data_IF_718050493053
#
_entry.id   IF_718050493053
#
_cell.length_a   1.000
_cell.length_b   1.000
_cell.length_c   1.000
_cell.angle_alpha   90.00
_cell.angle_beta   90.00
_cell.angle_gamma   90.00
#
_symmetry.space_group_name_H-M   'P 1'
#
loop_
_entity.id
_entity.type
_entity.pdbx_description
1 polymer ?
#
# COMPACT_ATOMS: atom_id res chain seq x y z
N UNK A 1 23.40 32.46 -2.34
CA UNK A 1 22.59 32.33 -3.23
C UNK A 1 22.09 30.75 -3.66
N UNK A 2 21.12 30.67 -3.89
CA UNK A 2 20.16 29.80 -3.96
C UNK A 2 19.42 29.68 -4.89
N UNK A 3 19.35 28.73 -5.85
CA UNK A 3 18.09 28.91 -7.10
C UNK A 3 17.42 27.72 -6.85
N UNK A 4 16.74 27.95 -6.62
CA UNK A 4 14.75 27.16 -6.44
C UNK A 4 14.29 26.99 -7.99
N UNK A 5 13.99 25.78 -8.67
CA UNK A 5 13.15 25.24 -10.02
C UNK A 5 11.75 24.61 -9.56
N UNK A 6 10.80 24.70 -9.97
CA UNK A 6 10.06 23.36 -10.09
C UNK A 6 9.28 23.44 -11.75
N UNK A 7 9.99 22.34 -11.80
CA UNK A 7 9.49 21.37 -13.13
C UNK A 7 8.30 20.55 -13.05
N UNK A 8 7.27 21.55 -13.67
CA UNK A 8 5.48 20.53 -13.87
C UNK A 8 5.45 19.26 -14.29
N UNK A 9 5.74 18.08 -13.93
CA UNK A 9 5.81 16.71 -14.59
C UNK A 9 4.31 16.39 -15.44
N UNK A 10 3.51 16.86 -14.46
CA UNK A 10 1.84 16.77 -15.15
C UNK A 10 1.02 17.09 -14.18
N UNK A 11 -0.73 16.96 -13.97
CA UNK A 11 -1.43 17.86 -13.21
C UNK A 11 -1.28 17.45 -11.61
N UNK A 12 -0.55 16.63 -11.16
CA UNK A 12 -0.32 15.76 -9.88
C UNK A 12 1.01 16.06 -9.28
N UNK A 13 2.17 15.91 -9.93
CA UNK A 13 3.31 15.56 -9.60
C UNK A 13 4.28 16.91 -10.40
N UNK A 14 5.22 17.61 -9.22
CA UNK A 14 6.63 18.54 -9.32
C UNK A 14 7.52 17.98 -9.15
N UNK A 15 9.15 18.56 -10.06
CA UNK A 15 10.06 17.72 -10.08
C UNK A 15 10.86 18.96 -9.19
N UNK A 16 11.18 18.88 -7.87
CA UNK A 16 11.62 19.99 -7.35
C UNK A 16 13.21 20.18 -7.38
N UNK A 17 13.91 20.77 -7.64
CA UNK A 17 15.40 21.08 -8.27
C UNK A 17 15.87 22.39 -7.09
N UNK A 18 16.84 21.97 -6.83
CA UNK A 18 17.82 22.95 -5.87
C UNK A 18 19.41 23.06 -6.85
N UNK A 19 19.66 24.22 -6.65
CA UNK A 19 20.63 24.36 -7.62
C UNK A 19 21.30 23.65 -8.54
N UNK A 20 20.03 23.67 -9.39
CA UNK A 20 20.55 22.83 -11.01
C UNK A 20 20.03 21.13 -10.39
N UNK A 21 20.44 20.75 -8.97
CA UNK A 21 20.52 19.13 -8.96
C UNK A 21 18.76 19.12 -8.66
N UNK A 22 18.39 17.83 -8.74
CA UNK A 22 17.53 17.19 -8.70
C UNK A 22 17.33 16.74 -6.75
N UNK A 23 16.61 17.59 -6.01
CA UNK A 23 16.07 17.73 -4.70
C UNK A 23 15.05 16.16 -4.88
N UNK A 24 13.96 16.53 -4.74
CA UNK A 24 12.51 15.33 -5.23
C UNK A 24 11.24 15.79 -5.86
N UNK A 25 10.58 14.30 -5.78
CA UNK A 25 9.28 14.83 -6.71
C UNK A 25 8.64 14.90 -5.32
N UNK A 26 7.34 16.01 -5.61
CA UNK A 26 6.44 16.53 -4.49
C UNK A 26 4.95 16.41 -5.46
N UNK A 27 4.14 15.39 -4.77
CA UNK A 27 2.59 15.56 -4.55
C UNK A 27 2.45 17.16 -5.22
N UNK A 28 1.00 17.49 -5.55
CA UNK A 28 0.12 18.30 -5.58
C UNK A 28 -0.19 19.07 -4.44
N UNK A 29 -1.06 17.82 -3.83
CA UNK A 29 -1.31 18.55 -2.65
C UNK A 29 0.14 19.00 -1.13
N UNK A 30 1.09 17.92 -1.54
CA UNK A 30 2.38 18.67 -0.37
C UNK A 30 3.16 19.92 -1.41
N UNK A 31 3.06 20.02 -2.76
CA UNK A 31 3.61 21.50 -3.54
C UNK A 31 2.62 22.58 -2.96
N UNK A 32 1.23 22.38 -2.15
CA UNK A 32 0.17 23.59 -2.22
C UNK A 32 0.74 23.66 -0.95
N UNK A 33 1.15 22.66 -0.40
CA UNK A 33 1.75 23.28 1.89
C UNK A 33 3.22 23.51 1.46
N UNK A 34 3.99 23.24 0.70
CA UNK A 34 5.15 24.08 0.53
C UNK A 34 5.12 25.88 0.03
N UNK A 35 4.33 25.75 -0.78
CA UNK A 35 3.93 27.02 -0.93
C UNK A 35 3.75 27.81 -0.38
N UNK A 36 2.56 27.94 0.62
CA UNK A 36 2.55 28.23 2.10
C UNK A 36 3.57 28.31 2.96
N UNK A 37 3.88 27.75 3.19
CA UNK A 37 5.36 27.42 3.85
C UNK A 37 6.45 28.60 3.63
N UNK A 38 6.74 28.47 2.14
CA UNK A 38 7.75 29.07 1.24
C UNK A 38 7.12 30.60 1.73
N UNK A 39 6.46 30.86 1.51
CA UNK A 39 5.46 32.49 1.73
C UNK A 39 5.52 32.96 2.98
N UNK A 40 5.51 32.18 3.87
CA UNK A 40 5.21 32.03 5.44
C UNK A 40 6.89 32.35 5.81
N UNK A 41 7.75 31.52 5.04
CA UNK A 41 9.24 32.17 5.71
C UNK A 41 10.22 33.20 4.99
N UNK A 42 9.06 33.62 3.63
CA UNK A 42 9.61 35.00 3.00
C UNK A 42 9.08 36.55 3.88
N UNK A 43 8.10 36.00 4.51
CA UNK A 43 7.49 37.30 5.36
C UNK A 43 8.59 37.09 6.40
N UNK A 44 8.76 36.43 7.02
CA UNK A 44 9.19 36.38 8.50
C UNK A 44 10.98 37.07 8.18
N UNK A 45 11.43 36.37 6.93
CA UNK A 45 13.04 36.90 6.50
C UNK A 45 12.76 38.38 5.72
N UNK A 46 11.69 38.55 5.36
CA UNK A 46 11.61 40.16 4.72
C UNK A 46 12.63 39.73 3.24
N UNK A 47 12.43 38.24 2.73
CA UNK A 47 12.89 38.12 1.56
C UNK A 47 11.82 38.44 0.00
N UNK A 48 11.48 39.94 -0.31
CA UNK A 48 10.27 39.23 -1.61
C UNK A 48 10.37 38.69 -2.65
N UNK A 49 11.67 38.00 -3.34
CA UNK A 49 11.60 36.93 -4.18
C UNK A 49 10.80 35.81 -3.88
N UNK A 50 10.93 35.73 -2.52
CA UNK A 50 10.33 34.23 -2.26
C UNK A 50 8.74 34.10 -2.13
N UNK A 51 7.98 35.54 -2.14
CA UNK A 51 6.79 35.95 -2.10
C UNK A 51 6.24 35.49 -3.77
N UNK A 52 7.53 35.27 -4.72
CA UNK A 52 7.04 35.27 -6.04
C UNK A 52 7.02 33.75 -6.20
N UNK A 53 7.63 33.07 -5.66
CA UNK A 53 7.17 31.62 -5.82
C UNK A 53 6.01 30.86 -5.98
N UNK A 54 6.19 30.64 -7.57
CA UNK A 54 4.76 30.04 -8.14
C UNK A 54 5.36 28.34 -8.98
N UNK A 55 5.20 27.60 -7.68
CA UNK A 55 5.44 25.91 -8.63
C UNK A 55 4.70 25.95 -9.98
N UNK A 56 3.84 26.39 -11.02
CA UNK A 56 3.77 26.80 -12.27
C UNK A 56 4.47 26.98 -13.02
N UNK A 57 5.34 28.26 -12.62
CA UNK A 57 6.61 28.61 -13.10
C UNK A 57 7.57 28.35 -13.42
N UNK A 58 8.39 27.90 -14.48
CA UNK A 58 9.30 26.46 -14.75
C UNK A 58 10.72 27.69 -14.61
N UNK A 59 10.26 28.91 -14.78
CA UNK A 59 11.78 29.56 -14.51
C UNK A 59 12.17 29.55 -12.95
N UNK A 60 13.77 29.50 -12.60
CA UNK A 60 14.55 29.79 -12.18
C UNK A 60 14.14 30.75 -11.13
N UNK A 61 13.94 30.45 -9.62
CA UNK A 61 14.06 31.84 -8.57
C UNK A 61 15.46 31.52 -8.10
N UNK A 62 16.21 32.61 -8.22
CA UNK A 62 17.45 32.78 -7.37
C UNK A 62 16.93 33.97 -6.13
N UNK A 63 17.70 33.14 -4.88
CA UNK A 63 17.41 33.94 -3.68
C UNK A 63 19.15 34.03 -3.09
N UNK A 64 19.32 35.39 -2.81
CA UNK A 64 20.49 35.78 -2.26
C UNK A 64 20.13 35.77 -0.57
N UNK A 65 20.48 34.71 0.28
CA UNK A 65 20.29 34.41 1.63
C UNK A 65 21.66 34.64 2.70
N UNK A 66 20.99 34.82 4.41
CA UNK A 66 22.02 34.65 5.30
C UNK A 66 22.59 33.12 5.29
N UNK A 67 23.22 32.82 5.68
CA UNK A 67 23.95 31.19 5.70
C UNK A 67 22.37 30.35 6.54
N UNK A 68 22.40 30.96 7.26
CA UNK A 68 21.28 30.14 8.42
C UNK A 68 20.02 30.32 7.80
N UNK A 69 19.65 31.25 7.00
CA UNK A 69 18.20 31.19 6.17
C UNK A 69 18.23 30.37 4.91
N UNK A 70 19.56 30.04 4.30
CA UNK A 70 19.71 29.49 3.26
C UNK A 70 19.61 27.84 3.67
N UNK A 71 20.38 27.80 4.86
CA UNK A 71 19.76 26.48 5.57
C UNK A 71 18.60 26.01 5.68
N UNK A 72 17.70 27.16 6.68
CA UNK A 72 16.33 27.14 6.61
C UNK A 72 15.28 26.45 5.49
N UNK A 73 15.69 27.58 4.59
CA UNK A 73 14.81 27.32 2.98
C UNK A 73 15.10 25.70 2.68
N UNK A 74 16.69 25.86 3.07
CA UNK A 74 17.17 24.04 2.36
C UNK A 74 15.91 23.05 3.07
N UNK A 75 16.25 22.96 4.67
CA UNK A 75 15.23 22.20 5.36
C UNK A 75 13.76 22.74 4.96
N UNK A 76 13.27 23.11 4.78
CA UNK A 76 11.83 23.40 4.37
C UNK A 76 11.47 22.59 2.71
N UNK A 77 12.53 22.97 2.22
CA UNK A 77 12.39 22.55 0.34
C UNK A 77 12.53 21.10 0.67
N UNK A 78 13.44 20.30 1.39
CA UNK A 78 13.94 18.54 1.54
C UNK A 78 13.23 18.16 2.46
N UNK A 79 12.81 18.55 3.55
CA UNK A 79 12.02 17.85 4.27
C UNK A 79 10.49 18.60 4.99
N UNK A 80 10.76 19.39 4.56
CA UNK A 80 9.45 20.34 5.00
C UNK A 80 9.11 20.13 6.74
N UNK A 81 10.39 20.64 7.37
CA UNK A 81 9.84 20.84 8.57
C UNK A 81 9.92 19.20 9.54
N UNK A 82 9.62 17.83 8.74
CA UNK A 82 10.03 16.81 9.08
C UNK A 82 11.23 16.21 9.74
N UNK A 83 11.39 15.02 10.43
CA UNK A 83 12.61 14.43 10.30
C UNK A 83 12.78 13.27 9.37
N UNK A 84 13.96 13.60 8.86
CA UNK A 84 14.38 12.94 7.81
C UNK A 84 14.92 11.29 8.48
N UNK A 85 14.90 10.47 7.38
CA UNK A 85 15.39 9.30 8.19
C UNK A 85 17.11 9.29 7.12
N UNK A 86 17.83 8.94 8.17
CA UNK A 86 19.53 9.23 7.81
C UNK A 86 19.74 7.83 7.68
N UNK A 87 19.51 7.38 5.85
CA UNK A 87 19.88 6.02 5.25
C UNK A 87 21.70 5.95 5.11
N UNK A 88 22.06 4.59 5.31
CA UNK A 88 23.27 4.11 5.55
C UNK A 88 24.11 4.68 3.73
N UNK A 89 24.90 5.19 3.32
CA UNK A 89 25.60 5.63 2.17
C UNK A 89 25.07 4.78 0.87
N UNK A 90 24.90 3.54 1.11
CA UNK A 90 24.69 2.23 0.48
C UNK A 90 23.08 2.48 -0.47
N UNK A 91 22.07 3.03 0.07
CA UNK A 91 21.04 3.08 0.34
C UNK A 91 20.30 4.41 0.06
N UNK A 92 21.36 5.18 0.35
CA UNK A 92 20.72 6.65 -0.24
C UNK A 92 20.48 6.99 -1.40
N UNK A 93 20.61 6.21 -2.63
CA UNK A 93 19.94 6.33 -4.13
C UNK A 93 19.31 5.65 -4.67
N UNK A 94 18.36 5.76 -5.73
CA UNK A 94 17.33 5.13 -6.36
C UNK A 94 18.01 4.34 -7.04
N UNK A 95 17.61 3.05 -7.75
CA UNK A 95 18.54 2.41 -8.04
C UNK A 95 19.12 2.36 -9.95
N UNK A 96 17.37 2.91 -10.35
CA UNK A 96 17.58 3.44 -11.81
C UNK A 96 18.68 5.03 -12.24
N UNK A 97 18.27 5.88 -11.35
CA UNK A 97 17.86 7.01 -12.03
C UNK A 97 19.73 7.57 -10.81
N UNK A 98 19.57 7.36 -9.82
CA UNK A 98 20.74 7.49 -9.06
C UNK A 98 20.35 9.07 -8.31
N UNK A 99 18.89 8.66 -8.08
CA UNK A 99 18.32 10.18 -7.73
C UNK A 99 18.61 9.97 -5.74
N UNK A 100 18.71 11.23 -5.08
CA UNK A 100 18.79 10.71 -3.35
C UNK A 100 17.59 10.67 -2.75
N UNK A 101 17.44 9.61 -2.63
CA UNK A 101 16.48 8.94 -1.46
C UNK A 101 16.16 10.10 -0.31
N UNK A 102 14.96 10.96 -0.22
CA UNK A 102 14.53 11.52 0.78
C UNK A 102 13.25 11.17 1.34
N UNK A 103 13.33 10.22 2.68
CA UNK A 103 12.30 10.44 3.57
C UNK A 103 12.08 11.19 4.62
N UNK A 104 11.04 11.41 5.02
CA UNK A 104 10.98 11.89 6.39
C UNK A 104 9.56 12.00 6.69
N UNK A 105 9.43 12.06 7.99
CA UNK A 105 8.27 11.51 8.84
C UNK A 105 8.16 13.09 9.89
N UNK A 106 6.48 13.30 9.85
CA UNK A 106 5.86 14.30 11.28
C UNK A 106 6.49 13.52 12.58
N UNK A 107 6.49 14.15 13.45
CA UNK A 107 6.76 13.73 14.78
C UNK A 107 5.63 12.49 15.32
N UNK A 108 6.09 11.49 15.97
CA UNK A 108 5.30 10.53 16.33
C UNK A 108 5.46 10.23 18.39
N UNK A 109 5.12 11.48 18.76
CA UNK A 109 5.82 11.34 20.03
C UNK A 109 4.27 11.01 20.39
N UNK A 110 2.87 11.37 19.65
CA UNK A 110 1.41 11.08 20.18
C UNK A 110 1.23 9.43 20.46
N UNK A 111 2.04 9.00 19.33
CA UNK A 111 1.77 7.59 18.97
C UNK A 111 2.42 6.32 19.87
N UNK A 112 3.54 7.03 20.71
CA UNK A 112 4.40 6.07 21.31
C UNK A 112 3.96 5.16 22.23
N UNK A 113 3.55 3.72 21.89
CA UNK A 113 3.59 2.99 22.83
C UNK A 113 2.28 2.78 22.58
N UNK A 114 1.08 2.90 21.15
CA UNK A 114 0.06 3.26 20.73
C UNK A 114 -0.68 2.05 21.29
N UNK A 115 0.54 0.47 21.01
CA UNK A 115 -0.34 -0.99 21.44
C UNK A 115 -0.71 -1.05 22.71
N UNK A 116 -0.72 -0.32 23.74
CA UNK A 116 -1.10 -0.43 25.20
C UNK A 116 -2.11 -0.16 25.25
N UNK A 117 -2.71 1.21 24.84
CA UNK A 117 -3.84 1.38 24.60
C UNK A 117 -4.16 2.03 23.90
N UNK A 118 -4.99 0.94 23.32
CA UNK A 118 -5.60 0.40 21.78
C UNK A 118 -6.94 1.60 21.51
N UNK A 119 -6.88 2.84 22.14
CA UNK A 119 -8.10 3.53 22.09
C UNK A 119 -7.20 4.89 20.49
N UNK A 120 -8.33 5.53 20.81
CA UNK A 120 -8.34 6.17 19.16
C UNK A 120 -6.97 6.96 19.19
N UNK A 121 -6.15 6.75 18.28
CA UNK A 121 -4.83 7.03 17.78
C UNK A 121 -4.24 6.32 16.86
N UNK A 122 -4.83 4.66 17.22
CA UNK A 122 -4.23 4.04 15.99
C UNK A 122 -4.45 4.20 14.18
N UNK A 123 -5.79 4.68 14.15
CA UNK A 123 -5.83 4.85 12.83
C UNK A 123 -5.28 6.19 12.41
N UNK A 124 -4.99 6.81 12.82
CA UNK A 124 -4.33 8.47 12.82
C UNK A 124 -3.43 8.18 12.53
N UNK A 125 -2.23 7.12 12.86
CA UNK A 125 -0.80 6.59 12.82
C UNK A 125 -0.09 5.83 11.51
N UNK A 126 -1.75 5.54 11.47
CA UNK A 126 -1.82 4.81 10.11
C UNK A 126 -1.78 5.71 8.86
N UNK A 127 -2.52 6.23 9.14
CA UNK A 127 -2.80 7.43 7.95
C UNK A 127 -1.95 8.43 8.13
N UNK A 128 -0.92 8.82 9.17
CA UNK A 128 0.14 9.27 8.75
C UNK A 128 1.42 8.69 8.08
N UNK A 129 1.49 7.49 8.47
CA UNK A 129 2.76 6.77 8.09
C UNK A 129 2.12 6.32 6.63
N UNK A 130 1.27 6.24 6.00
CA UNK A 130 0.31 5.97 4.76
C UNK A 130 1.15 7.20 3.94
N UNK A 131 0.25 8.67 4.14
CA UNK A 131 0.93 9.59 3.84
C UNK A 131 2.59 10.23 3.44
N UNK A 132 2.88 10.02 4.47
CA UNK A 132 4.00 10.45 4.54
C UNK A 132 5.27 9.35 4.10
N UNK A 133 5.46 8.00 4.27
CA UNK A 133 6.57 6.75 4.01
C UNK A 133 5.74 6.13 2.45
N UNK A 134 4.49 5.94 2.22
CA UNK A 134 4.24 5.58 1.04
C UNK A 134 3.71 6.35 -0.09
N UNK A 135 2.91 6.97 0.17
CA UNK A 135 1.75 7.62 -0.81
C UNK A 135 2.59 8.69 -1.65
N UNK A 136 3.78 8.73 -1.75
CA UNK A 136 4.61 9.81 -2.70
C UNK A 136 5.03 9.36 -3.93
N UNK A 137 5.13 10.35 -4.84
CA UNK A 137 5.98 9.59 -6.07
C UNK A 137 6.89 8.84 -6.36
N UNK A 138 6.76 8.21 -6.53
CA UNK A 138 8.64 6.75 -7.21
C UNK A 138 9.31 7.67 -7.52
N UNK A 139 10.91 8.00 -6.92
CA UNK A 139 11.83 8.51 -7.73
C UNK A 139 12.40 7.74 -9.28
N UNK A 140 12.08 6.50 -9.40
CA UNK A 140 12.49 6.07 -10.74
C UNK A 140 11.30 6.06 -11.49
N UNK A 141 10.05 5.94 -11.14
CA UNK A 141 8.81 6.04 -12.26
C UNK A 141 7.98 7.09 -11.18
N UNK A 142 8.19 8.36 -11.57
CA UNK A 142 7.01 9.46 -10.66
C UNK A 142 5.67 9.27 -11.04
N UNK A 143 5.40 8.91 -12.85
CA UNK A 143 4.15 8.48 -13.51
C UNK A 143 3.25 7.51 -12.88
N UNK A 144 3.75 6.46 -12.00
CA UNK A 144 3.10 5.40 -11.79
C UNK A 144 1.94 5.38 -10.04
N UNK A 145 1.04 6.42 -10.43
CA UNK A 145 -0.19 6.90 -9.99
C UNK A 145 -1.62 6.92 -10.59
N UNK A 146 -2.94 6.89 -9.41
CA UNK A 146 -4.08 6.73 -10.13
C UNK A 146 -4.72 7.54 -9.94
N UNK A 147 -5.73 8.29 -10.39
CA UNK A 147 -6.27 9.54 -10.54
C UNK A 147 -7.98 9.17 -10.23
N UNK A 148 -8.24 9.26 -9.06
CA UNK A 148 -10.14 9.60 -9.31
C UNK A 148 -10.51 10.65 -8.46
N UNK A 149 -11.83 11.12 -9.22
CA UNK A 149 -12.61 11.76 -8.02
C UNK A 149 -11.57 13.42 -6.99
N UNK A 150 -10.55 13.50 -8.11
CA UNK A 150 -9.54 14.55 -7.04
C UNK A 150 -8.54 14.02 -5.75
N UNK A 151 -8.32 12.59 -5.89
CA UNK A 151 -7.90 11.68 -5.06
C UNK A 151 -6.85 10.92 -6.08
N UNK A 152 -5.81 11.03 -5.33
CA UNK A 152 -4.65 10.34 -6.21
C UNK A 152 -4.00 9.23 -5.17
N UNK A 153 -3.88 7.95 -5.69
CA UNK A 153 -2.96 6.71 -4.88
C UNK A 153 -2.05 6.57 -5.66
N UNK A 154 -0.59 6.07 -5.11
CA UNK A 154 0.80 6.14 -6.01
C UNK A 154 0.72 4.74 -5.89
N UNK A 155 1.76 3.87 -6.20
CA UNK A 155 1.59 2.63 -6.25
C UNK A 155 0.74 1.92 -6.48
N UNK A 156 0.03 1.45 -7.09
CA UNK A 156 -1.19 0.74 -7.25
C UNK A 156 -1.02 -0.50 -6.66
N UNK A 157 0.30 -1.03 -7.07
CA UNK A 157 0.31 -2.48 -6.57
C UNK A 157 0.83 -2.54 -5.12
N UNK A 158 1.77 -1.72 -4.92
CA UNK A 158 2.94 -1.70 -3.37
C UNK A 158 2.44 -0.66 -2.88
N UNK A 159 1.28 -0.26 -3.14
CA UNK A 159 1.08 0.89 -1.73
C UNK A 159 0.47 0.91 -0.28
N UNK A 160 -0.54 1.78 0.46
CA UNK A 160 -1.18 1.44 1.29
C UNK A 160 -2.31 0.78 1.52
N UNK A 161 -3.00 0.25 0.59
CA UNK A 161 -3.90 -0.82 0.29
C UNK A 161 -2.78 -2.13 0.65
N UNK A 162 -1.80 -1.96 -0.25
CA UNK A 162 -1.11 -3.35 -0.28
C UNK A 162 -0.24 -4.12 1.55
N UNK A 163 -0.21 -2.75 2.32
CA UNK A 163 0.69 -2.72 3.23
C UNK A 163 -0.73 -2.88 4.63
N UNK A 164 -1.98 -2.51 4.06
CA UNK A 164 -2.99 -2.80 4.71
C UNK A 164 -3.80 -4.06 4.64
N UNK A 165 -3.54 -4.88 3.59
CA UNK A 165 -3.96 -6.26 3.23
C UNK A 165 -3.39 -7.38 4.07
N UNK A 166 -1.42 -7.01 3.65
CA UNK A 166 -0.41 -7.74 4.08
C UNK A 166 -0.58 -8.16 6.05
N UNK A 167 -1.07 -6.31 6.55
CA UNK A 167 -1.34 -6.65 8.38
C UNK A 167 -2.31 -7.98 8.06
N UNK A 168 -3.61 -7.30 7.72
CA UNK A 168 -4.70 -8.67 7.78
C UNK A 168 -4.24 -9.76 7.79
N UNK A 169 -3.30 -10.19 6.79
CA UNK A 169 -2.70 -11.79 6.37
C UNK A 169 -1.98 -12.20 7.32
N UNK A 170 -0.93 -10.96 7.87
CA UNK A 170 -0.36 -11.70 8.92
C UNK A 170 -0.93 -11.77 10.02
N UNK A 171 -2.30 -11.29 10.68
CA UNK A 171 -2.66 -11.53 11.28
C UNK A 171 -3.55 -12.83 11.51
N UNK A 172 -4.20 -13.21 10.60
CA UNK A 172 -4.93 -14.26 9.80
C UNK A 172 -4.07 -15.61 9.84
N UNK A 173 -3.00 -15.26 9.20
CA UNK A 173 -2.00 -16.19 9.31
C UNK A 173 -1.50 -16.79 10.82
N UNK A 174 -1.21 -16.09 11.33
CA UNK A 174 -0.94 -15.81 13.33
C UNK A 174 -2.15 -16.60 13.64
N UNK A 175 -3.47 -16.27 14.04
CA UNK A 175 -4.42 -16.57 14.14
C UNK A 175 -4.56 -18.40 13.85
N UNK A 176 -4.58 -18.82 12.43
CA UNK A 176 -4.36 -20.51 12.09
C UNK A 176 -3.30 -21.09 12.65
N UNK A 177 -1.98 -20.26 12.79
CA UNK A 177 -0.81 -21.16 13.69
C UNK A 177 -1.31 -21.69 15.22
N UNK A 178 -2.31 -20.35 15.99
CA UNK A 178 -2.42 -20.25 17.10
C UNK A 178 -3.55 -21.64 17.00
N UNK A 179 -4.52 -22.38 16.03
CA UNK A 179 -5.21 -23.40 15.90
C UNK A 179 -4.82 -24.72 15.24
N UNK A 180 -4.03 -24.36 14.25
CA UNK A 180 -3.54 -25.91 13.54
C UNK A 180 -1.96 -26.52 13.46
N UNK A 181 -1.54 -25.04 13.86
CA UNK A 181 0.04 -24.79 13.99
C UNK A 181 0.64 -26.40 14.59
N UNK A 182 1.91 -26.75 14.52
CA UNK A 182 2.54 -28.29 15.37
C UNK A 182 2.47 -27.64 16.39
N UNK A 183 2.88 -28.69 17.82
CA UNK A 183 2.84 -28.24 19.10
C UNK A 183 3.83 -27.36 19.42
N UNK A 184 4.74 -27.37 18.53
CA UNK A 184 5.73 -26.18 18.61
C UNK A 184 5.58 -24.93 18.47
N UNK A 185 5.34 -24.69 17.29
CA UNK A 185 4.89 -23.32 16.37
C UNK A 185 3.19 -22.86 17.08
N UNK A 186 2.36 -23.75 17.44
CA UNK A 186 1.31 -23.43 17.90
C UNK A 186 1.76 -22.59 19.74
N UNK A 187 2.60 -23.34 20.61
CA UNK A 187 3.36 -23.29 21.72
C UNK A 187 3.80 -21.49 21.52
N UNK A 188 4.69 -21.14 20.12
CA UNK A 188 4.92 -19.96 20.05
C UNK A 188 4.42 -18.78 20.14
N UNK A 189 2.90 -19.32 19.34
CA UNK A 189 2.58 -18.57 18.57
C UNK A 189 0.93 -17.79 19.38
N UNK A 190 0.95 -18.77 20.31
CA UNK A 190 0.14 -18.80 21.88
C UNK A 190 0.79 -17.52 22.53
N UNK A 191 2.41 -17.55 22.58
CA UNK A 191 2.78 -16.64 23.75
C UNK A 191 3.77 -15.23 22.70
N UNK A 192 3.11 -15.35 21.59
CA UNK A 192 3.27 -13.76 20.96
C UNK A 192 2.39 -12.64 21.83
N UNK A 193 3.56 -11.48 22.55
CA UNK A 193 2.46 -10.76 23.22
C UNK A 193 1.82 -10.01 22.21
N UNK A 194 1.13 -8.82 22.63
CA UNK A 194 0.28 -7.73 22.12
C UNK A 194 1.37 -6.51 21.42
N UNK A 195 2.76 -6.36 21.98
CA UNK A 195 3.90 -5.53 21.45
C UNK A 195 4.27 -6.42 20.04
N UNK A 196 4.78 -7.47 20.34
CA UNK A 196 5.41 -8.78 19.22
C UNK A 196 4.23 -8.37 17.61
N UNK A 197 2.95 -8.70 18.03
CA UNK A 197 2.28 -8.83 16.90
C UNK A 197 2.11 -7.08 16.48
N UNK A 198 1.96 -6.53 17.21
CA UNK A 198 1.77 -5.04 16.52
C UNK A 198 2.78 -4.54 15.93
N UNK A 199 3.80 -4.67 16.21
CA UNK A 199 5.21 -4.50 15.31
C UNK A 199 5.66 -5.48 14.61
N UNK A 200 4.94 -6.49 14.44
CA UNK A 200 4.95 -7.37 13.31
C UNK A 200 3.74 -6.86 12.07
N UNK A 201 2.89 -6.09 12.31
CA UNK A 201 1.54 -5.54 12.03
C UNK A 201 2.42 -4.28 11.40
N UNK A 202 3.29 -3.52 12.09
CA UNK A 202 4.06 -2.22 11.44
C UNK A 202 4.85 -2.59 9.89
N UNK A 203 5.36 -4.15 10.54
CA UNK A 203 6.52 -4.00 9.69
C UNK A 203 6.03 -4.70 8.27
N UNK A 204 4.75 -5.25 8.28
CA UNK A 204 4.07 -5.64 7.09
C UNK A 204 3.78 -4.51 6.51
N UNK A 205 3.26 -3.68 7.27
CA UNK A 205 2.42 -2.37 6.62
C UNK A 205 4.20 -1.93 5.58
N UNK A 206 4.93 -1.64 6.39
CA UNK A 206 6.11 -0.86 6.03
C UNK A 206 6.96 -1.71 4.94
N UNK A 207 6.69 -3.16 4.81
CA UNK A 207 7.64 -3.91 4.06
C UNK A 207 7.86 -3.24 2.69
N UNK A 208 7.50 -2.59 2.17
CA UNK A 208 7.54 -2.18 0.52
C UNK A 208 7.87 -0.92 0.52
N UNK A 209 7.73 -0.11 1.67
CA UNK A 209 8.24 1.53 2.04
C UNK A 209 9.45 1.83 1.49
N UNK A 210 10.78 1.33 1.31
CA UNK A 210 11.99 1.70 0.88
C UNK A 210 11.65 1.65 -1.13
N UNK A 211 10.98 1.45 -1.62
CA UNK A 211 10.85 1.09 -3.10
C UNK A 211 10.65 2.12 -3.73
N UNK A 212 11.74 2.63 -4.42
CA UNK A 212 11.71 3.51 -5.53
C UNK A 212 11.15 3.27 -6.84
N UNK A 213 10.55 2.49 -7.57
CA UNK A 213 10.12 2.01 -8.38
C UNK A 213 9.53 0.63 -8.53
N UNK A 214 8.50 -0.21 -9.44
CA UNK A 214 8.22 -1.36 -9.50
C UNK A 214 8.96 -2.60 -9.43
N UNK A 215 9.98 -2.51 -9.75
CA UNK A 215 11.04 -3.43 -10.01
C UNK A 215 10.78 -4.71 -8.99
N UNK A 216 11.69 -5.79 -9.24
CA UNK A 216 11.66 -6.94 -8.02
C UNK A 216 12.79 -6.65 -7.22
N UNK A 217 12.80 -8.06 -6.08
CA UNK A 217 14.02 -7.96 -5.74
C UNK A 217 15.17 -8.27 -6.28
N UNK A 218 15.45 -9.00 -7.12
CA UNK A 218 16.10 -9.63 -8.02
C UNK A 218 16.92 -8.41 -8.70
N UNK A 219 16.12 -7.64 -9.13
CA UNK A 219 16.13 -6.36 -9.89
C UNK A 219 16.76 -5.44 -9.15
N UNK A 220 16.21 -4.84 -7.98
CA UNK A 220 16.54 -3.75 -7.35
C UNK A 220 16.57 -4.46 -5.31
N UNK A 221 18.00 -4.86 -5.05
CA UNK A 221 18.39 -5.52 -4.10
C UNK A 221 18.27 -4.41 -2.41
N UNK A 222 18.24 -2.85 -3.45
CA UNK A 222 18.50 -2.46 -2.23
C UNK A 222 17.13 -1.72 -1.47
N UNK A 223 15.78 -1.81 -2.42
CA UNK A 223 14.63 -1.66 -1.26
C UNK A 223 14.26 -2.12 -0.12
N UNK A 224 14.45 -3.93 0.00
CA UNK A 224 13.83 -4.29 1.04
C UNK A 224 15.16 -3.95 2.57
N UNK A 225 16.11 -3.81 2.24
CA UNK A 225 17.54 -3.14 3.14
C UNK A 225 16.57 -1.74 3.51
N UNK A 226 16.44 -0.76 2.23
CA UNK A 226 15.67 0.21 2.76
C UNK A 226 14.29 0.46 3.71
N UNK A 227 13.31 -0.66 3.17
CA UNK A 227 11.96 -0.84 4.20
C UNK A 227 12.54 -1.27 5.43
N UNK A 228 13.17 -2.24 5.67
CA UNK A 228 13.75 -2.36 6.78
C UNK A 228 14.45 -1.17 7.97
N UNK A 229 15.10 -0.48 7.01
CA UNK A 229 15.71 0.67 7.89
C UNK A 229 14.55 1.93 8.20
N UNK A 230 13.59 2.03 7.31
CA UNK A 230 12.56 2.79 7.41
C UNK A 230 11.29 2.24 8.77
N UNK A 231 11.59 0.90 8.37
CA UNK A 231 10.86 0.02 9.98
C UNK A 231 11.00 0.27 10.92
N UNK A 232 12.70 -0.06 10.97
CA UNK A 232 13.77 -0.03 12.29
C UNK A 232 13.28 1.58 12.80
N UNK A 233 13.54 2.76 12.24
CA UNK A 233 13.46 4.33 12.10
C UNK A 233 11.95 4.64 13.37
N UNK A 234 10.94 4.01 12.34
CA UNK A 234 9.62 4.52 13.23
C UNK A 234 9.76 3.63 14.12
N UNK A 235 9.72 2.04 14.69
CA UNK A 235 9.59 1.22 15.51
C UNK A 235 10.25 2.02 16.79
N UNK A 236 11.58 2.73 16.60
CA UNK A 236 12.21 3.36 17.90
C UNK A 236 11.23 4.41 18.02
N UNK A 237 11.13 5.10 16.89
CA UNK A 237 10.27 6.25 17.50
C UNK A 237 8.58 5.89 17.91
N UNK A 238 8.36 4.93 17.44
CA UNK A 238 7.25 4.71 18.64
C UNK A 238 7.19 3.81 20.12
N UNK A 239 8.75 3.71 20.40
CA UNK A 239 9.25 3.11 21.15
C UNK A 239 8.76 1.72 21.50
N UNK A 240 9.18 0.33 20.56
CA UNK A 240 9.05 -0.46 20.48
C UNK A 240 10.28 -1.19 21.43
N UNK A 241 10.31 -2.53 21.63
CA UNK A 241 11.74 -2.99 22.43
C UNK A 241 13.10 -3.23 20.97
N UNK A 242 14.17 -2.41 21.39
CA UNK A 242 14.80 -3.21 20.20
C UNK A 242 15.24 -3.87 19.75
N UNK A 243 15.58 -5.13 20.90
CA UNK A 243 16.06 -6.43 20.34
C UNK A 243 14.52 -7.03 19.35
N UNK A 244 13.44 -6.65 20.19
CA UNK A 244 12.41 -7.38 19.01
C UNK A 244 12.14 -6.82 17.46
N UNK A 245 12.69 -5.08 17.64
CA UNK A 245 12.86 -4.21 16.09
C UNK A 245 13.82 -4.88 15.47
N UNK A 246 15.23 -5.19 16.21
CA UNK A 246 16.13 -6.28 15.46
C UNK A 246 15.63 -7.56 14.68
N UNK A 247 15.50 -8.26 15.30
CA UNK A 247 14.50 -9.12 15.04
C UNK A 247 13.35 -9.36 13.97
N UNK A 248 13.07 -8.50 14.12
CA UNK A 248 11.82 -8.26 12.57
C UNK A 248 12.66 -7.74 11.54
N UNK A 249 13.30 -6.34 11.88
CA UNK A 249 13.73 -5.79 10.94
C UNK A 249 14.94 -6.77 9.58
N UNK A 250 15.49 -8.23 10.67
CA UNK A 250 15.91 -9.18 9.94
C UNK A 250 15.45 -10.12 9.03
N UNK A 251 13.89 -9.70 9.10
CA UNK A 251 12.89 -10.79 8.45
C UNK A 251 12.41 -10.10 7.19
N UNK A 252 12.36 -8.59 6.69
CA UNK A 252 12.53 -8.56 5.65
C UNK A 252 13.14 -8.84 4.24
N UNK A 253 14.13 -9.77 4.51
CA UNK A 253 14.47 -10.55 3.80
C UNK A 253 14.04 -11.85 3.76
N UNK A 254 13.39 -12.68 2.97
CA UNK A 254 12.72 -13.72 3.26
C UNK A 254 13.41 -14.99 2.62
N UNK A 255 14.47 -14.80 1.85
CA UNK A 255 15.78 -15.86 1.47
C UNK A 255 17.07 -15.45 2.10
N UNK A 256 16.76 -14.47 2.97
CA UNK A 256 18.34 -15.05 3.66
C UNK A 256 18.11 -16.03 4.65
N UNK A 257 18.82 -16.68 5.30
CA UNK A 257 19.28 -17.80 6.44
C UNK A 257 19.54 -16.53 7.40
N UNK A 258 18.51 -17.03 8.38
CA UNK A 258 18.59 -16.57 9.66
C UNK A 258 20.31 -17.57 10.39
N UNK A 259 20.83 -15.91 11.06
CA UNK A 259 22.19 -16.72 11.78
C UNK A 259 21.89 -17.67 12.92
N UNK A 260 22.21 -18.13 13.16
CA UNK A 260 22.27 -19.46 14.16
C UNK A 260 23.68 -19.13 15.39
N UNK A 261 22.96 -18.72 16.83
CA UNK A 261 23.97 -18.42 17.51
C UNK A 261 24.07 -19.95 18.29
N UNK A 262 25.15 -20.37 18.75
CA UNK A 262 25.10 -21.73 19.87
C UNK A 262 24.55 -21.83 20.90
N UNK A 263 23.90 -20.59 21.49
CA UNK A 263 23.10 -20.87 22.79
C UNK A 263 21.97 -21.01 22.77
N UNK A 264 20.94 -22.06 24.06
CA UNK A 264 19.80 -22.03 24.02
C UNK A 264 18.60 -20.53 23.91
N UNK A 265 19.54 -19.73 24.53
CA UNK A 265 18.81 -18.36 24.56
C UNK A 265 18.56 -18.08 22.83
N UNK A 266 19.33 -18.15 21.88
CA UNK A 266 19.69 -18.09 20.73
C UNK A 266 18.73 -19.19 19.48
N UNK A 267 18.72 -20.33 20.13
CA UNK A 267 17.67 -21.05 19.70
C UNK A 267 16.17 -20.75 20.02
N UNK A 268 15.76 -20.16 21.20
CA UNK A 268 14.20 -19.49 21.40
C UNK A 268 14.28 -18.57 20.60
N UNK A 269 14.89 -17.57 20.53
CA UNK A 269 14.93 -16.28 19.37
C UNK A 269 15.07 -16.89 18.11
N UNK A 270 16.02 -17.94 17.83
CA UNK A 270 15.70 -18.20 16.39
C UNK A 270 14.07 -18.90 15.81
N UNK A 271 13.66 -19.48 16.68
CA UNK A 271 11.94 -19.90 16.46
C UNK A 271 11.01 -18.75 16.46
N UNK A 272 11.38 -18.25 17.38
CA UNK A 272 10.70 -16.55 17.24
C UNK A 272 10.50 -16.27 15.80
N UNK A 273 11.98 -15.91 15.42
CA UNK A 273 12.43 -14.64 14.09
C UNK A 273 11.92 -15.86 13.32
N UNK A 274 12.04 -16.94 12.78
CA UNK A 274 11.45 -18.40 12.00
C UNK A 274 9.95 -17.29 11.86
N UNK A 275 9.49 -17.93 12.97
CA UNK A 275 7.95 -17.62 12.72
C UNK A 275 7.37 -16.30 12.10
N UNK A 276 7.89 -15.58 12.51
CA UNK A 276 8.24 -13.83 11.82
C UNK A 276 8.26 -13.94 10.22
N UNK A 277 9.42 -14.26 9.90
CA UNK A 277 9.88 -14.44 8.70
C UNK A 277 9.09 -15.36 8.12
N UNK A 278 8.24 -16.33 8.81
CA UNK A 278 7.35 -17.16 7.62
C UNK A 278 6.14 -16.32 7.48
N UNK A 279 5.21 -15.68 8.61
CA UNK A 279 4.27 -15.07 8.95
C UNK A 279 4.32 -14.04 8.11
N UNK A 280 5.30 -12.93 7.65
CA UNK A 280 5.91 -11.90 6.62
C UNK A 280 5.45 -12.44 5.35
N UNK A 281 6.03 -13.82 4.87
CA UNK A 281 6.36 -14.38 3.83
C UNK A 281 5.18 -15.24 3.23
N UNK A 282 4.31 -15.65 4.36
CA UNK A 282 3.35 -16.13 3.80
C UNK A 282 2.28 -15.31 2.90
N UNK A 283 2.18 -14.16 4.06
CA UNK A 283 1.32 -12.62 3.93
C UNK A 283 1.49 -12.18 2.66
N UNK A 284 2.56 -11.80 1.90
CA UNK A 284 3.82 -11.43 0.98
C UNK A 284 3.06 -12.53 -0.23
N UNK A 285 3.37 -13.73 -0.41
CA UNK A 285 3.14 -14.81 -0.97
C UNK A 285 1.26 -15.00 -1.28
N UNK A 286 0.48 -14.91 -0.54
CA UNK A 286 -0.82 -14.45 -1.12
C UNK A 286 -1.53 -13.85 -1.31
N UNK A 287 -0.88 -12.44 -1.09
CA UNK A 287 -0.81 -11.26 -1.62
C UNK A 287 -0.63 -11.00 -3.34
N UNK A 288 0.24 -11.69 -3.83
CA UNK A 288 0.57 -11.96 -5.01
C UNK A 288 -0.84 -12.69 -5.94
N UNK A 289 -2.25 -12.90 -5.51
CA UNK A 289 -3.02 -12.78 -6.26
C UNK A 289 -3.27 -12.00 -6.92
N UNK A 290 -2.82 -10.75 -6.75
CA UNK A 290 -2.94 -9.78 -7.52
C UNK A 290 -2.27 -9.05 -9.05
N UNK A 291 -1.77 -10.03 -8.62
CA UNK A 291 0.07 -9.77 -10.06
C UNK A 291 0.67 -11.17 -10.20
N UNK A 292 -0.02 -12.26 -9.68
CA UNK A 292 0.19 -13.73 -10.67
C UNK A 292 -1.14 -14.74 -10.67
N UNK A 293 -1.23 -15.11 -12.30
CA UNK A 293 -2.34 -15.37 -12.91
C UNK A 293 -2.17 -16.72 -12.88
N UNK A 294 -1.47 -17.40 -12.12
CA UNK A 294 -2.05 -18.91 -11.92
C UNK A 294 -2.03 -19.52 -10.71
N UNK A 295 -3.28 -20.09 -10.09
CA UNK A 295 -3.59 -20.52 -8.59
C UNK A 295 -2.81 -21.51 -8.17
N UNK A 296 -2.31 -21.86 -9.41
CA UNK A 296 -1.77 -23.40 -9.11
C UNK A 296 -0.85 -23.31 -8.68
N UNK A 297 0.48 -22.32 -8.99
CA UNK A 297 1.72 -21.80 -8.13
C UNK A 297 1.64 -21.18 -6.96
N UNK A 298 0.80 -20.27 -6.73
CA UNK A 298 0.59 -19.33 -5.59
C UNK A 298 0.24 -20.68 -4.39
N UNK A 299 -0.76 -21.62 -4.49
CA UNK A 299 -1.57 -22.54 -3.86
C UNK A 299 -0.67 -23.25 -3.74
N UNK A 300 0.60 -24.12 -4.13
CA UNK A 300 1.47 -25.12 -4.24
C UNK A 300 2.63 -23.85 -3.32
N UNK A 301 3.63 -22.82 -3.42
CA UNK A 301 4.23 -22.06 -2.21
C UNK A 301 3.51 -21.83 -0.81
N UNK A 302 1.98 -21.39 -0.99
CA UNK A 302 1.53 -21.40 0.40
C UNK A 302 1.76 -22.96 0.88
N UNK A 303 0.93 -24.10 0.36
CA UNK A 303 1.00 -25.18 0.74
C UNK A 303 2.81 -25.42 1.15
N UNK A 304 3.49 -24.93 1.13
CA UNK A 304 4.93 -25.98 1.51
C UNK A 304 5.20 -24.62 2.60
N UNK A 305 4.57 -23.52 2.99
CA UNK A 305 4.73 -22.87 4.17
C UNK A 305 3.95 -23.62 5.05
N UNK A 306 2.85 -24.04 4.81
CA UNK A 306 2.22 -24.49 5.33
C UNK A 306 2.41 -26.10 5.98
N UNK A 307 3.06 -26.86 5.22
CA UNK A 307 3.89 -27.97 5.30
C UNK A 307 4.50 -27.73 6.65
N UNK A 308 5.78 -26.89 6.63
CA UNK A 308 6.56 -26.85 7.68
C UNK A 308 5.74 -26.09 8.49
N UNK A 309 4.86 -25.72 9.03
CA UNK A 309 4.18 -24.58 10.08
C UNK A 309 3.05 -25.72 10.71
N UNK A 310 2.40 -26.66 9.99
CA UNK A 310 1.28 -27.20 10.68
C UNK A 310 1.23 -28.42 10.78
N UNK A 311 0.14 -29.25 11.90
CA UNK A 311 0.10 -30.61 11.86
C UNK A 311 0.20 -31.67 10.54
N UNK A 312 0.68 -32.51 10.66
CA UNK A 312 0.58 -33.25 8.95
C UNK A 312 -0.95 -34.30 8.88
N UNK A 313 -1.95 -33.93 9.65
CA UNK A 313 -3.19 -33.96 10.04
C UNK A 313 -3.91 -32.99 9.37
N UNK A 314 -3.72 -31.77 8.95
CA UNK A 314 -3.76 -30.61 8.09
C UNK A 314 -4.91 -30.90 7.62
N UNK A 315 -6.15 -30.02 6.98
CA UNK A 315 -6.43 -30.61 5.65
C UNK A 315 -5.36 -28.89 4.41
N UNK A 316 -3.83 -29.53 4.44
CA UNK A 316 -3.15 -27.97 4.30
C UNK A 316 -3.46 -27.92 2.86
N UNK A 317 -4.45 -28.32 2.08
CA UNK A 317 -4.37 -27.99 0.45
C UNK A 317 -5.93 -26.84 0.62
N UNK A 318 -6.72 -27.55 1.49
CA UNK A 318 -7.89 -26.93 1.69
C UNK A 318 -7.56 -25.92 2.28
N UNK A 319 -6.76 -25.46 3.26
CA UNK A 319 -6.40 -24.27 4.12
C UNK A 319 -5.60 -22.98 2.87
N UNK A 320 -4.58 -23.65 2.00
CA UNK A 320 -3.83 -22.81 1.13
C UNK A 320 -5.21 -22.39 0.69
N UNK A 321 -6.22 -22.83 0.05
CA UNK A 321 -7.06 -22.35 -0.91
C UNK A 321 -8.13 -21.35 -0.05
N UNK A 322 -8.50 -21.50 0.86
CA UNK A 322 -8.95 -20.52 1.75
C UNK A 322 -8.19 -19.44 2.41
N UNK A 323 -7.17 -19.34 2.24
CA UNK A 323 -5.87 -18.54 2.33
C UNK A 323 -6.15 -17.45 1.34
N UNK A 324 -5.42 -18.25 -0.11
CA UNK A 324 -5.68 -17.65 -1.07
C UNK A 324 -7.03 -16.78 -1.44
N UNK A 325 -8.12 -17.04 -1.50
CA UNK A 325 -9.58 -17.15 -1.43
C UNK A 325 -9.80 -15.67 -0.68
N UNK A 326 -9.25 -15.87 0.61
CA UNK A 326 -9.20 -14.50 1.36
C UNK A 326 -8.64 -13.30 0.96
N UNK A 327 -7.28 -13.51 0.80
CA UNK A 327 -6.27 -12.38 0.30
C UNK A 327 -7.07 -12.19 -0.91
N UNK A 328 -7.94 -12.59 -1.87
CA UNK A 328 -8.56 -12.22 -2.87
C UNK A 328 -9.42 -11.20 -2.52
N UNK A 329 -10.71 -11.69 -1.32
CA UNK A 329 -11.10 -11.05 -0.55
C UNK A 329 -10.86 -9.76 -0.60
N UNK A 330 -9.48 -9.58 0.34
CA UNK A 330 -9.32 -8.32 0.59
C UNK A 330 -8.70 -7.68 -0.66
N UNK A 331 -8.44 -8.22 -1.61
CA UNK A 331 -8.07 -7.54 -2.99
C UNK A 331 -9.31 -6.60 -3.42
N UNK A 332 -10.67 -7.47 -3.79
CA UNK A 332 -11.68 -7.13 -3.95
C UNK A 332 -12.44 -5.78 -2.81
N UNK A 333 -12.08 -5.77 -1.80
CA UNK A 333 -12.47 -4.71 -0.70
C UNK A 333 -11.85 -3.64 -0.63
N UNK A 334 -10.33 -3.76 -1.06
CA UNK A 334 -9.32 -2.66 -1.61
C UNK A 334 -9.14 -2.03 -3.02
N UNK A 335 -10.40 -2.92 -4.24
CA UNK A 335 -10.11 -2.34 -5.34
C UNK A 335 -9.09 -2.71 -5.99
N UNK A 336 -8.26 -3.44 -5.95
CA UNK A 336 -7.10 -4.21 -6.05
C UNK A 336 -7.44 -5.19 -7.20
N UNK A 337 -6.43 -5.85 -8.48
CA UNK A 337 -6.57 -6.35 -9.30
C UNK A 337 -6.68 -7.96 -8.40
N UNK A 338 -7.35 -9.04 -9.35
CA UNK A 338 -7.37 -10.58 -8.75
C UNK A 338 -6.89 -11.34 -10.38
N UNK A 339 -5.78 -11.66 -10.42
CA UNK A 339 -5.14 -12.29 -11.39
C UNK A 339 -5.89 -13.76 -12.09
N UNK A 340 -6.02 -14.14 -10.89
CA UNK A 340 -5.97 -15.72 -11.12
C UNK A 340 -7.76 -15.57 -11.17
N UNK A 341 -8.31 -16.46 -12.43
CA UNK A 341 -9.59 -16.23 -13.07
C UNK A 341 -10.94 -16.94 -12.37
N UNK A 342 -10.29 -18.31 -11.82
CA UNK A 342 -11.00 -19.05 -10.50
C UNK A 342 -11.42 -18.38 -9.59
N UNK A 343 -10.49 -17.32 -9.24
CA UNK A 343 -10.93 -16.45 -7.43
C UNK A 343 -12.17 -15.45 -8.12
N UNK A 344 -11.74 -14.84 -9.16
CA UNK A 344 -12.48 -13.68 -9.51
C UNK A 344 -14.16 -13.92 -9.86
N UNK A 345 -13.90 -15.26 -10.57
CA UNK A 345 -15.24 -15.92 -10.53
C UNK A 345 -16.19 -16.80 -9.23
N UNK A 346 -15.39 -16.97 -8.51
CA UNK A 346 -15.90 -17.54 -7.28
C UNK A 346 -16.58 -16.23 -6.17
N UNK A 347 -15.46 -14.95 -6.59
CA UNK A 347 -16.00 -13.81 -5.95
C UNK A 347 -16.93 -12.48 -6.62
N UNK A 348 -17.38 -13.58 -8.12
CA UNK A 348 -18.36 -12.46 -8.94
C UNK A 348 -17.89 -10.90 -9.09
N UNK A 349 -16.31 -10.91 -9.07
CA UNK A 349 -15.49 -9.89 -9.37
C UNK A 349 -15.26 -8.94 -10.93
N UNK A 350 -15.01 -8.21 -10.90
CA UNK A 350 -14.52 -7.80 -11.84
C UNK A 350 -12.94 -7.75 -11.95
N UNK A 351 -11.74 -7.14 -12.97
CA UNK A 351 -10.97 -7.50 -12.75
C UNK A 351 -10.11 -7.10 -11.79
N UNK A 352 -10.46 -5.30 -11.36
CA UNK A 352 -10.00 -4.43 -10.68
C UNK A 352 -11.11 -3.57 -10.23
N UNK A 353 -11.11 -2.27 -9.14
CA UNK A 353 -12.35 -1.48 -9.24
C UNK A 353 -11.01 -0.14 -8.51
N UNK A 354 -10.55 0.33 -9.72
CA UNK A 354 -9.57 1.94 -9.61
C UNK A 354 -10.11 2.99 -8.22
N UNK A 355 -11.48 3.26 -8.67
CA UNK A 355 -12.01 4.11 -8.05
C UNK A 355 -11.90 3.70 -6.24
N UNK A 356 -12.07 2.69 -6.08
CA UNK A 356 -12.06 2.07 -4.64
C UNK A 356 -10.69 2.05 -4.27
N UNK A 357 -9.68 1.50 -5.11
CA UNK A 357 -8.15 1.80 -4.98
C UNK A 357 -7.76 2.94 -4.39
N UNK A 358 -8.24 3.62 -5.41
CA UNK A 358 -7.79 5.44 -4.97
C UNK A 358 -8.39 5.96 -3.13
N UNK A 359 -9.64 5.30 -3.37
CA UNK A 359 -10.45 5.72 -1.78
C UNK A 359 -9.73 5.18 -1.02
N UNK A 360 -9.23 3.92 -0.62
CA UNK A 360 -8.64 2.78 0.15
C UNK A 360 -7.44 3.47 0.49
N UNK A 361 -7.14 4.15 -0.66
CA UNK A 361 -5.47 4.77 -0.43
C UNK A 361 -5.31 6.09 0.42
N UNK A 362 -6.34 6.75 0.38
CA UNK A 362 -6.58 8.15 0.65
C UNK A 362 -7.41 7.88 2.47
N UNK A 363 -8.46 6.87 2.52
CA UNK A 363 -8.77 6.90 3.63
C UNK A 363 -8.45 5.33 4.40
N UNK A 364 -7.11 5.59 5.42
CA UNK A 364 -6.45 4.21 5.64
C UNK A 364 -7.36 3.98 7.07
N UNK A 365 -7.57 4.61 7.88
CA UNK A 365 -8.43 4.49 9.04
C UNK A 365 -9.74 3.53 9.01
N UNK A 366 -10.71 4.25 7.72
CA UNK A 366 -12.13 3.38 7.41
C UNK A 366 -11.47 2.20 6.55
N UNK A 367 -10.33 1.70 5.86
CA UNK A 367 -9.93 0.51 4.72
C UNK A 367 -9.41 -0.08 5.90
N UNK A 368 -8.72 0.03 6.97
CA UNK A 368 -8.23 -0.57 7.93
C UNK A 368 -9.41 -1.43 9.07
N UNK A 369 -10.47 -0.51 9.51
CA UNK A 369 -11.36 -0.92 9.99
C UNK A 369 -12.08 -1.96 9.19
N UNK A 370 -12.38 -1.97 8.30
CA UNK A 370 -13.19 -2.86 7.33
C UNK A 370 -12.42 -3.98 6.69
N UNK A 371 -11.11 -4.24 6.60
CA UNK A 371 -10.54 -5.48 6.60
C UNK A 371 -10.24 -5.94 7.85
N UNK A 372 -10.32 -4.98 9.10
CA UNK A 372 -10.18 -5.63 10.40
C UNK A 372 -11.44 -7.02 10.20
N UNK A 373 -12.49 -6.18 10.06
CA UNK A 373 -13.81 -7.22 10.53
C UNK A 373 -13.63 -8.44 9.27
N UNK A 374 -13.45 -8.30 8.15
CA UNK A 374 -12.87 -9.09 7.30
C UNK A 374 -12.33 -10.16 7.81
N UNK A 375 -11.01 -9.74 8.17
CA UNK A 375 -10.29 -10.84 9.08
C UNK A 375 -10.76 -11.64 10.20
N UNK A 376 -11.64 -10.98 10.84
CA UNK A 376 -12.16 -10.96 12.23
C UNK A 376 -13.02 -12.58 12.12
N UNK A 377 -13.82 -11.99 10.98
CA UNK A 377 -14.87 -13.35 10.28
C UNK A 377 -14.14 -14.10 9.97
N UNK A 378 -13.27 -14.03 8.96
CA UNK A 378 -12.29 -15.21 8.82
C UNK A 378 -11.88 -15.94 9.49
N UNK A 379 -11.03 -15.51 10.46
CA UNK A 379 -10.54 -16.26 11.67
C UNK A 379 -11.50 -17.27 12.45
N UNK A 380 -12.70 -16.44 12.75
CA UNK A 380 -13.92 -16.81 13.51
C UNK A 380 -14.45 -18.50 12.55
N UNK A 381 -14.49 -18.03 10.98
CA UNK A 381 -15.14 -19.54 10.73
C UNK A 381 -13.58 -20.48 9.70
N UNK A 382 -12.45 -19.80 9.76
CA UNK A 382 -11.82 -20.35 8.50
C UNK A 382 -12.48 -20.95 6.96
N UNK A 383 -13.45 -19.95 6.85
CA UNK A 383 -14.11 -20.83 5.58
C UNK A 383 -14.56 -19.09 5.00
N UNK A 384 -13.95 -19.12 3.42
CA UNK A 384 -14.72 -17.64 2.75
C UNK A 384 -15.52 -17.50 2.31
N UNK A 385 -16.58 -18.87 2.74
CA UNK A 385 -18.30 -18.95 2.74
C UNK A 385 -18.85 -17.58 2.92
N UNK A 386 -18.54 -17.48 4.12
CA UNK A 386 -19.37 -17.08 5.13
C UNK A 386 -18.83 -14.97 4.81
N UNK A 387 -18.03 -14.96 4.12
CA UNK A 387 -17.62 -13.53 3.63
C UNK A 387 -17.35 -13.40 2.28
N UNK A 388 -17.23 -14.59 1.48
CA UNK A 388 -17.31 -14.00 -0.06
C UNK A 388 -18.59 -13.36 -0.76
N UNK A 389 -19.95 -13.58 0.04
CA UNK A 389 -21.07 -13.42 -0.52
C UNK A 389 -20.97 -12.11 0.59
N UNK A 390 -20.06 -11.60 1.98
CA UNK A 390 -20.45 -10.22 2.23
C UNK A 390 -20.03 -8.97 1.76
N UNK A 391 -21.09 -8.76 1.10
CA UNK A 391 -21.52 -7.70 0.46
C UNK A 391 -20.51 -6.46 0.52
N UNK A 392 -19.46 -6.35 -0.75
CA UNK A 392 -18.77 -4.88 -0.57
C UNK A 392 -19.52 -3.90 -0.09
N UNK A 393 -19.12 -3.37 1.40
CA UNK A 393 -19.85 -2.78 2.68
C UNK A 393 -20.57 -1.31 1.90
N UNK A 394 -21.82 -1.33 2.30
CA UNK A 394 -22.30 -0.77 1.70
C UNK A 394 -21.87 0.92 1.17
N UNK A 395 -20.87 1.31 2.24
CA UNK A 395 -19.81 2.36 2.15
C UNK A 395 -19.57 2.33 0.29
N UNK A 396 -18.82 1.28 0.61
CA UNK A 396 -17.42 0.85 -0.69
C UNK A 396 -18.31 1.31 -1.76
N UNK A 397 -19.70 0.31 -1.87
CA UNK A 397 -20.85 0.38 -3.15
C UNK A 397 -20.97 2.19 -3.27
N UNK A 398 -21.14 2.80 -2.35
CA UNK A 398 -21.73 3.93 -2.41
C UNK A 398 -20.24 5.39 -3.08
N UNK A 399 -19.30 4.81 -2.42
CA UNK A 399 -17.91 5.40 -2.73
C UNK A 399 -17.12 5.02 -4.17
N UNK A 400 -17.52 3.70 -4.53
CA UNK A 400 -17.55 3.21 -6.09
C UNK A 400 -18.35 3.74 -7.17
N UNK A 401 -19.53 4.23 -6.53
CA UNK A 401 -20.22 5.40 -7.89
C UNK A 401 -20.18 6.88 -7.66
N UNK A 402 -19.09 7.20 -7.07
CA UNK A 402 -18.89 8.75 -6.74
C UNK A 402 -20.27 9.36 -6.01
N UNK A 403 -21.09 8.91 -5.37
CA UNK A 403 -21.91 9.59 -5.16
C UNK A 403 -22.13 9.94 -3.75
N UNK A 404 -21.96 11.29 -2.89
CA UNK A 404 -21.53 11.71 -1.72
C UNK A 404 -22.89 11.17 -0.94
N UNK A 405 -22.84 10.45 -0.01
CA UNK A 405 -23.46 10.05 0.81
C UNK A 405 -24.42 11.24 1.84
N UNK A 406 -25.33 11.42 0.99
CA UNK A 406 -26.58 12.79 1.92
C UNK A 406 -26.68 12.37 3.39
N UNK A 407 -26.64 10.54 3.35
CA UNK A 407 -27.52 10.27 4.84
C UNK A 407 -26.31 9.75 5.49
N UNK A 408 -25.44 10.78 6.31
CA UNK A 408 -25.18 10.77 7.59
C UNK A 408 -25.52 10.34 9.00
N UNK A 409 -27.00 9.58 8.91
CA UNK A 409 -28.14 9.28 9.71
C UNK A 409 -28.60 8.19 9.97
N UNK A 410 -28.10 7.45 9.13
CA UNK A 410 -28.43 5.83 8.59
C UNK A 410 -27.33 4.83 9.49
N UNK A 411 -27.06 4.70 10.90
CA UNK A 411 -26.38 3.67 11.38
C UNK A 411 -27.58 2.69 11.46
N UNK A 412 -27.89 1.78 10.32
CA UNK A 412 -27.99 0.36 10.10
C UNK A 412 -27.95 -0.22 11.63
N UNK A 413 -28.85 -0.12 12.35
CA UNK A 413 -29.49 -0.65 13.56
C UNK A 413 -29.46 -2.35 12.88
N UNK A 414 -28.44 -3.07 13.38
CA UNK A 414 -28.70 -4.76 13.56
C UNK A 414 -29.59 -5.15 14.10
N UNK A 415 -30.81 -5.08 13.32
CA UNK A 415 -32.36 -6.29 13.78
C UNK A 415 -32.00 -7.25 12.83
N UNK A 416 -32.19 -8.72 13.34
CA UNK A 416 -32.87 -9.51 12.78
C UNK A 416 -33.87 -9.42 12.45
N UNK A 417 -34.25 -9.80 11.20
CA UNK A 417 -35.52 -10.00 10.22
C UNK A 417 -35.55 -10.90 8.89
N UNK A 418 -35.46 -12.08 8.99
CA UNK A 418 -35.96 -13.31 8.24
C UNK A 418 -37.03 -12.13 7.37
N UNK A 419 -36.71 -11.98 6.19
CA UNK A 419 -38.27 -11.89 5.00
C UNK A 419 -37.70 -11.04 4.00
N UNK A 420 -37.83 -12.02 2.82
CA UNK A 420 -37.30 -12.36 0.97
C UNK A 420 -38.20 -10.06 0.75
N UNK A 421 -37.38 -9.70 0.25
CA UNK A 421 -37.71 -9.03 -1.07
C UNK A 421 -36.72 -8.44 -1.96
N UNK A 422 -37.11 -9.26 -3.23
CA UNK A 422 -36.57 -9.45 -4.27
C UNK A 422 -36.51 -7.88 -4.76
N UNK A 423 -35.99 -6.99 -4.57
CA UNK A 423 -35.94 -5.86 -5.52
C UNK A 423 -35.10 -6.18 -6.88
N UNK A 424 -35.63 -6.37 -7.33
CA UNK A 424 -35.69 -6.95 -8.75
C UNK A 424 -35.21 -5.03 -9.43
N UNK A 425 -33.54 -4.49 -9.37
CA UNK A 425 -33.14 -3.44 -10.20
C UNK A 425 -33.14 -4.04 -11.85
N UNK A 426 -34.30 -3.43 -12.73
CA UNK A 426 -33.67 -3.52 -14.09
C UNK A 426 -33.00 -2.16 -14.71
N UNK A 427 -31.59 -2.15 -14.71
CA UNK A 427 -30.97 -1.61 -15.72
C UNK A 427 -31.19 -1.43 -16.69
N UNK A 428 -31.74 -0.69 -17.65
CA UNK A 428 -31.29 -0.48 -19.61
C UNK A 428 -29.99 0.22 -19.46
N UNK A 429 -28.57 -0.85 -19.66
CA UNK A 429 -27.21 0.10 -20.35
C UNK A 429 -27.31 0.31 -21.33
N UNK A 430 -27.57 1.47 -21.65
CA UNK A 430 -27.22 2.00 -23.47
C UNK A 430 -26.28 2.28 -23.92
N UNK A 431 -24.79 1.52 -23.18
CA UNK A 431 -23.64 1.43 -23.25
C UNK A 431 -23.43 0.36 -24.12
N UNK A 432 -23.61 -0.74 -24.29
CA UNK A 432 -23.67 -1.95 -25.08
C UNK A 432 -24.73 -2.19 -25.97
N UNK A 433 -24.59 -1.00 -27.20
CA UNK A 433 -25.43 -1.40 -28.31
C UNK A 433 -24.10 -1.49 -29.10
N UNK A 434 -24.22 -3.39 -29.63
CA UNK A 434 -23.42 -3.89 -30.57
C UNK A 434 -24.32 -2.78 -32.29
N UNK A 435 -23.08 -2.55 -33.08
CA UNK A 435 -23.03 -1.83 -34.07
C UNK A 435 -24.37 -2.92 -34.83
N UNK A 436 -24.98 -2.43 -35.26
CA UNK A 436 -26.45 -3.25 -36.36
C UNK A 436 -25.43 -3.89 -37.48
N UNK A 437 -26.31 -4.96 -37.44
CA UNK A 437 -25.85 -5.79 -39.28
C UNK A 437 -26.41 -5.33 -39.63
N UNK A 438 -24.91 -4.56 -40.75
CA UNK A 438 -25.63 -3.98 -42.14
C UNK A 438 -25.82 -5.10 -43.22
N UNK A 439 -27.21 -5.53 -43.42
CA UNK A 439 -28.20 -5.84 -44.32
C UNK A 439 -27.48 -5.89 -45.62
N UNK A 440 -27.04 -7.12 -46.61
CA UNK A 440 -26.71 -7.11 -47.90
C UNK A 440 -28.04 -6.70 -48.17
N UNK A 441 -28.21 -5.34 -49.35
CA UNK A 441 -28.65 -5.61 -50.53
C UNK A 441 -27.69 -5.12 -52.02
N UNK A 442 -27.91 -6.57 -52.22
CA UNK A 442 -28.01 -6.85 -54.14
C UNK A 442 -27.79 -5.17 -55.06
N UNK A 443 -26.97 -4.28 -55.46
CA UNK A 443 -27.72 -3.82 -56.72
C UNK A 443 -26.51 -4.07 -57.70
N UNK A 444 -26.47 -4.50 -59.03
CA UNK A 444 -25.55 -4.60 -59.86
C UNK A 444 -25.35 -3.56 -60.70
N UNK A 445 -24.46 -3.48 -61.47
CA UNK A 445 -23.77 -1.67 -61.89
C UNK A 445 -24.10 -1.44 -62.56
N UNK A 446 -23.29 -0.34 -63.23
CA UNK A 446 -23.13 0.33 -64.95
C UNK A 446 -21.21 0.67 -65.02
N UNK A 447 -21.14 -0.10 -65.82
CA UNK A 447 -20.33 -0.29 -66.86
C UNK A 447 -19.30 1.08 -66.44
N UNK A 448 -17.60 0.64 -66.65
CA UNK A 448 -16.73 1.02 -67.37
C UNK A 448 -17.08 2.70 -68.31
N UNK A 449 -15.58 2.98 -67.60
CA UNK A 449 -14.07 3.95 -68.70
C UNK A 449 -13.26 3.32 -68.38
N UNK A 450 -12.07 3.17 -69.53
CA UNK A 450 -11.13 3.10 -69.49
C UNK A 450 -10.25 4.45 -69.73
N UNK A 451 -8.80 4.75 -68.73
CA UNK A 451 -7.65 4.79 -69.65
C UNK A 451 -6.59 5.32 -68.42
N UNK A 452 -5.59 4.84 -69.02
CA UNK A 452 -4.63 4.45 -69.83
C UNK A 452 -3.37 5.41 -69.55
N UNK A 453 -2.21 4.58 -69.23
CA UNK A 453 -0.58 4.53 -69.70
C UNK A 453 -0.02 6.27 -69.04
N UNK A 454 1.35 6.04 -68.43
CA UNK A 454 2.12 5.59 -69.00
C UNK A 454 3.28 4.61 -67.41
#
# INVERSE_FOLDING_TARGET
>A
MLKIQTNRLSSEIFELRVNDHFARYVSRTEMDELELKIRHFADETEENPLLSFNPSVAEPLVVDLSRDDEARLLDLLLHQQKKPIDFPEELTLSKENKYPVIVTYSDLSEFKYYWQDQKAGASLLWQQLSRELIEHPYLDDPHNYEVRHNKIAFHINHGTASGLRTMILVRSGWALLKQWGSDEVKTLAKNLGTEELNCLQLASFLLRSGRTNELSWDDDPSYSPRSAYIFTTIAHELGYDPELIKDISECFDFDKELTSGDDESLSKRRHRKTLYQTLLKLAHQAELVRCKSKLEVLATKISSLFNELLLPTSPISHLATQFLLFAAVLCKNTGSPVLPKELRETLSMGFANPVLAVHCANDVGTTLKNLTVLGEEFVFHFDCKSIADATTHPQTLYLSLGIKNTHEKEEIALKDTVESNELAYSFENAFFSLPEKVTETKKEPPSILNSGMV
#
